data_IF_820464029124
#
_entry.id   IF_820464029124
#
_cell.length_a   1.000
_cell.length_b   1.000
_cell.length_c   1.000
_cell.angle_alpha   90.00
_cell.angle_beta   90.00
_cell.angle_gamma   90.00
#
_symmetry.space_group_name_H-M   'P 1'
#
loop_
_entity.id
_entity.type
_entity.pdbx_description
1 polymer ?
#
# COMPACT_ATOMS: atom_id res chain seq x y z
N UNK A 1 -18.15 3.32 3.25
CA UNK A 1 -17.82 3.22 5.21
C UNK A 1 -16.48 2.99 5.17
N UNK A 2 -15.97 3.70 5.81
CA UNK A 2 -14.51 2.88 6.44
C UNK A 2 -14.45 2.04 6.69
N UNK A 3 -13.50 1.00 5.79
CA UNK A 3 -13.25 -0.26 6.78
C UNK A 3 -11.93 0.16 7.72
N UNK A 4 -11.89 -0.39 8.67
CA UNK A 4 -10.97 0.42 9.84
C UNK A 4 -9.48 -0.40 9.59
N UNK A 5 -8.52 0.42 9.52
CA UNK A 5 -7.22 0.48 9.16
C UNK A 5 -6.71 -1.06 10.30
N UNK A 6 -7.41 -1.00 11.36
CA UNK A 6 -6.67 -1.10 12.15
C UNK A 6 -7.52 -2.93 12.64
N UNK A 7 -8.26 -3.18 11.42
CA UNK A 7 -8.72 -4.51 11.48
C UNK A 7 -7.43 -5.10 11.19
N UNK A 8 -6.91 -6.47 11.29
CA UNK A 8 -6.00 -7.48 11.65
C UNK A 8 -6.43 -8.50 10.14
N UNK A 9 -5.82 -8.12 9.41
CA UNK A 9 -5.37 -9.61 8.41
C UNK A 9 -4.72 -10.55 8.55
N UNK A 10 -5.94 -11.56 7.92
CA UNK A 10 -5.77 -12.91 8.31
C UNK A 10 -4.78 -13.59 7.48
N UNK A 11 -4.75 -13.27 6.54
CA UNK A 11 -4.25 -13.56 5.32
C UNK A 11 -2.86 -12.83 4.73
N UNK A 12 -1.43 -13.35 5.16
CA UNK A 12 -0.47 -12.39 4.43
C UNK A 12 0.02 -13.33 3.37
N UNK A 13 0.60 -12.33 2.62
CA UNK A 13 1.46 -13.35 1.48
C UNK A 13 2.60 -12.44 1.49
N UNK A 14 3.49 -13.07 0.76
CA UNK A 14 5.32 -12.13 0.66
C UNK A 14 5.32 -11.88 -0.52
N UNK A 15 5.92 -10.40 -0.28
CA UNK A 15 6.14 -9.84 -1.88
C UNK A 15 7.63 -9.12 -1.78
N UNK A 16 8.27 -8.88 -2.84
CA UNK A 16 9.54 -8.31 -2.83
C UNK A 16 9.58 -6.64 -2.73
N UNK A 17 10.10 -6.03 -2.34
CA UNK A 17 10.20 -4.15 -2.37
C UNK A 17 11.12 -4.09 -2.44
N UNK A 18 11.38 -3.15 -3.46
CA UNK A 18 10.59 -2.27 -3.98
C UNK A 18 9.45 -2.99 -5.02
N UNK A 19 8.72 -2.23 -5.37
CA UNK A 19 8.17 -2.77 -6.70
C UNK A 19 6.52 -2.57 -6.59
N UNK A 20 5.88 -2.04 -7.55
CA UNK A 20 4.41 -2.24 -7.57
C UNK A 20 3.52 -3.53 -7.10
N UNK A 21 2.78 -3.70 -6.29
CA UNK A 21 1.87 -4.29 -5.83
C UNK A 21 1.29 -5.24 -6.69
N UNK A 22 0.56 -4.32 -7.81
CA UNK A 22 -0.21 -4.70 -9.03
C UNK A 22 0.62 -5.63 -10.02
N UNK A 23 1.67 -5.49 -9.93
CA UNK A 23 2.66 -6.00 -10.91
C UNK A 23 2.98 -7.47 -10.54
N UNK A 24 3.09 -7.68 -9.24
CA UNK A 24 3.40 -8.94 -8.63
C UNK A 24 2.58 -10.05 -8.59
N UNK A 25 1.14 -9.44 -9.03
CA UNK A 25 0.01 -11.00 -9.80
C UNK A 25 0.17 -11.64 -10.56
N UNK A 26 1.58 -10.51 -11.50
CA UNK A 26 2.25 -11.29 -12.79
C UNK A 26 3.18 -12.80 -12.71
N UNK A 27 3.53 -12.47 -11.62
CA UNK A 27 4.72 -13.21 -10.56
C UNK A 27 3.71 -14.42 -9.74
N UNK A 28 2.72 -14.19 -9.53
CA UNK A 28 2.26 -14.90 -8.77
C UNK A 28 0.57 -15.35 -9.04
N UNK A 29 0.48 -16.41 -10.19
CA UNK A 29 -0.66 -16.10 -10.64
C UNK A 29 -1.83 -17.16 -9.51
N UNK A 30 -2.95 -16.39 -9.68
CA UNK A 30 -3.85 -16.66 -8.72
C UNK A 30 -4.27 -16.19 -7.49
N UNK A 31 -3.09 -15.00 -7.21
CA UNK A 31 -3.20 -14.44 -6.63
C UNK A 31 -2.99 -13.01 -6.74
N UNK A 32 -4.29 -12.19 -7.33
CA UNK A 32 -4.38 -11.06 -8.00
C UNK A 32 -4.14 -9.74 -6.75
N UNK A 33 -3.55 -9.39 -6.97
CA UNK A 33 -3.16 -7.92 -6.00
C UNK A 33 -3.61 -6.39 -6.85
N UNK A 34 -4.87 -6.69 -7.51
CA UNK A 34 -5.07 -5.45 -8.08
C UNK A 34 -4.73 -5.90 -10.06
N UNK A 35 -5.54 -5.03 -10.74
CA UNK A 35 -5.21 -5.28 -11.50
C UNK A 35 -3.81 -3.84 -12.04
N UNK A 36 -2.84 -4.32 -13.36
CA UNK A 36 -1.93 -2.77 -13.60
C UNK A 36 -2.69 -2.48 -14.38
N UNK A 37 -2.63 -0.81 -14.31
CA UNK A 37 -2.95 0.01 -15.08
C UNK A 37 -2.32 0.80 -15.96
N UNK A 38 -2.42 0.87 -17.16
CA UNK A 38 -2.11 2.18 -17.51
C UNK A 38 -2.23 3.05 -17.89
N UNK A 39 -1.74 3.92 -17.05
CA UNK A 39 -2.28 5.59 -16.88
C UNK A 39 -1.61 6.70 -17.23
N UNK A 40 -1.19 6.56 -18.73
CA UNK A 40 -1.00 7.72 -19.43
C UNK A 40 -1.55 8.74 -19.98
N UNK A 41 -3.42 8.71 -19.83
CA UNK A 41 -4.42 9.59 -20.43
C UNK A 41 -5.83 9.19 -19.60
N UNK A 42 -5.37 8.30 -18.65
CA UNK A 42 -6.37 8.14 -17.72
C UNK A 42 -5.96 7.91 -15.97
N UNK A 43 -6.94 8.80 -14.82
CA UNK A 43 -6.81 7.82 -13.85
C UNK A 43 -7.64 6.85 -13.91
N UNK A 44 -6.71 5.78 -12.67
CA UNK A 44 -7.22 5.01 -12.23
C UNK A 44 -8.47 4.96 -11.88
N UNK A 45 -9.75 5.62 -11.33
CA UNK A 45 -10.77 5.62 -10.99
C UNK A 45 -11.79 6.08 -11.89
N UNK A 46 -10.84 6.68 -13.01
CA UNK A 46 -11.56 6.79 -14.32
C UNK A 46 -12.97 5.59 -14.96
N UNK A 47 -14.21 6.15 -14.75
CA UNK A 47 -15.27 4.83 -14.95
C UNK A 47 -15.51 4.48 -14.28
N UNK A 48 -15.26 4.93 -12.58
CA UNK A 48 -15.53 3.95 -11.36
C UNK A 48 -16.22 4.95 -10.76
N UNK A 49 -15.94 6.22 -10.67
CA UNK A 49 -16.40 7.63 -9.67
C UNK A 49 -16.19 8.82 -10.56
N UNK A 50 -17.33 9.95 -10.54
CA UNK A 50 -17.04 10.83 -10.59
C UNK A 50 -16.45 11.69 -9.78
N UNK A 51 -15.16 12.46 -9.55
CA UNK A 51 -14.49 13.12 -8.41
C UNK A 51 -14.17 14.42 -8.74
N UNK A 52 -14.34 15.21 -7.68
CA UNK A 52 -14.24 16.56 -8.20
C UNK A 52 -12.76 17.10 -7.45
N UNK A 53 -11.68 17.74 -8.01
CA UNK A 53 -10.83 18.21 -7.16
C UNK A 53 -10.94 18.41 -5.37
N UNK A 54 -9.84 17.57 -5.35
CA UNK A 54 -9.73 17.39 -3.63
C UNK A 54 -10.73 16.11 -2.79
N UNK A 55 -11.30 15.73 -4.00
CA UNK A 55 -12.52 14.56 -3.29
C UNK A 55 -11.18 13.39 -3.27
N UNK A 56 -11.62 11.82 -2.22
CA UNK A 56 -10.80 10.34 -2.96
C UNK A 56 -11.72 9.84 -2.88
N UNK A 57 -11.68 8.93 -3.71
CA UNK A 57 -12.25 7.63 -4.24
C UNK A 57 -12.96 7.24 -2.82
N UNK A 58 -14.37 6.63 -3.24
CA UNK A 58 -14.83 5.79 -1.90
C UNK A 58 -14.81 4.35 -2.75
N UNK A 59 -15.04 4.13 -3.93
CA UNK A 59 -15.69 2.95 -3.90
C UNK A 59 -14.10 2.02 -4.48
N UNK A 60 -13.43 2.89 -5.63
CA UNK A 60 -12.45 2.40 -6.23
C UNK A 60 -11.17 3.15 -5.61
N UNK A 61 -10.84 2.59 -4.00
CA UNK A 61 -9.46 2.83 -3.80
C UNK A 61 -8.97 1.88 -3.43
N UNK A 62 -8.11 1.54 -3.87
CA UNK A 62 -7.15 0.09 -3.14
C UNK A 62 -6.39 0.51 -2.42
N UNK A 63 -6.00 -0.23 -1.42
CA UNK A 63 -5.02 0.07 -0.52
C UNK A 63 -4.21 -1.37 -0.04
N UNK A 64 -3.01 -1.36 -0.21
CA UNK A 64 -1.82 -2.16 0.44
C UNK A 64 -1.28 -2.01 1.51
N UNK A 65 -1.69 -2.95 2.11
CA UNK A 65 -1.06 -2.89 3.52
C UNK A 65 0.40 -3.79 3.73
N UNK A 66 0.91 -3.23 4.35
CA UNK A 66 2.75 -4.10 4.29
C UNK A 66 3.16 -3.91 5.97
N UNK A 67 3.51 -5.03 6.04
CA UNK A 67 4.30 -5.31 7.94
C UNK A 67 5.45 -5.74 7.47
N UNK A 68 6.41 -5.34 8.37
CA UNK A 68 8.21 -5.98 7.99
C UNK A 68 8.16 -5.86 10.01
N UNK A 69 9.05 -7.00 10.20
CA UNK A 69 9.72 -6.90 11.87
C UNK A 69 11.12 -6.91 11.38
N UNK A 70 12.04 -6.46 11.98
CA UNK A 70 13.28 -6.08 12.30
C UNK A 70 13.74 -5.92 13.59
N UNK A 71 14.95 -6.24 13.69
CA UNK A 71 16.01 -6.12 14.94
C UNK A 71 16.77 -5.12 15.12
N UNK A 72 17.12 -3.93 15.77
CA UNK A 72 17.88 -2.85 15.91
C UNK A 72 18.91 -3.49 16.57
N UNK A 73 20.54 -2.52 15.92
CA UNK A 73 21.61 -3.17 17.14
C UNK A 73 21.25 -2.44 18.79
N UNK A 74 21.44 -3.35 19.41
CA UNK A 74 21.22 -2.28 21.29
C UNK A 74 22.29 -1.28 21.20
N UNK A 75 23.31 -1.23 20.21
CA UNK A 75 24.06 0.01 20.41
C UNK A 75 23.55 1.40 19.62
N UNK A 76 22.64 1.34 19.07
CA UNK A 76 21.76 2.54 18.58
C UNK A 76 20.96 2.80 19.97
N UNK A 77 21.22 4.15 20.13
CA UNK A 77 21.10 5.13 20.41
C UNK A 77 19.36 5.98 20.49
N UNK A 78 19.73 6.28 18.47
CA UNK A 78 18.46 6.79 18.11
C UNK A 78 18.59 6.31 16.67
N UNK A 79 17.45 6.14 15.91
CA UNK A 79 17.05 5.67 14.81
C UNK A 79 16.00 6.21 13.74
N UNK A 80 16.13 6.91 12.51
CA UNK A 80 15.53 7.10 11.91
C UNK A 80 14.76 5.77 10.73
N UNK A 81 13.44 5.70 10.84
CA UNK A 81 13.07 5.02 9.48
C UNK A 81 12.69 5.65 8.10
N UNK A 82 13.54 5.63 6.82
CA UNK A 82 13.72 6.44 5.47
C UNK A 82 12.62 5.53 4.59
N UNK A 83 11.72 6.11 4.41
CA UNK A 83 11.11 5.83 2.98
C UNK A 83 11.59 6.42 2.07
N UNK A 84 12.56 5.87 1.10
CA UNK A 84 12.53 6.43 -0.23
C UNK A 84 11.64 6.88 -1.47
N UNK A 85 10.43 6.23 -1.09
CA UNK A 85 9.25 6.13 -2.26
C UNK A 85 7.90 5.78 -1.50
N UNK A 86 6.70 6.13 -1.87
CA UNK A 86 5.73 5.81 -1.26
C UNK A 86 4.16 6.26 -2.30
N UNK A 87 4.04 5.21 -3.47
CA UNK A 87 3.22 6.22 -4.75
C UNK A 87 1.88 5.51 -4.17
N UNK A 88 0.89 6.60 -3.82
CA UNK A 88 1.06 8.00 -3.80
C UNK A 88 1.04 8.15 -2.64
N UNK A 89 0.88 7.49 -1.84
CA UNK A 89 0.29 8.29 -0.34
C UNK A 89 0.52 7.09 0.72
N UNK A 90 1.19 7.29 1.75
CA UNK A 90 1.67 6.25 2.82
C UNK A 90 1.20 6.76 4.18
N UNK A 91 0.46 5.93 5.01
CA UNK A 91 0.65 6.31 6.57
C UNK A 91 1.53 5.18 7.13
N UNK A 92 2.41 5.00 8.27
CA UNK A 92 3.57 4.28 8.50
C UNK A 92 3.20 4.53 10.25
N UNK A 93 3.18 3.11 10.60
CA UNK A 93 3.13 3.07 12.20
C UNK A 93 4.45 2.20 12.65
N UNK A 94 5.22 2.57 14.00
CA UNK A 94 5.74 1.81 14.20
C UNK A 94 5.50 1.44 15.73
N UNK A 95 5.67 -0.32 16.02
CA UNK A 95 5.09 -0.52 16.94
C UNK A 95 3.60 -0.39 17.01
N UNK A 96 2.52 -0.29 16.38
CA UNK A 96 1.51 0.28 16.72
C UNK A 96 1.10 1.74 16.90
N UNK A 97 2.30 2.30 16.91
CA UNK A 97 2.16 3.96 16.68
C UNK A 97 2.56 4.73 15.35
N UNK A 98 1.38 5.84 15.37
CA UNK A 98 1.74 6.72 13.95
C UNK A 98 2.32 7.23 14.20
#
# INVERSE_FOLDING_TARGET
MRKNLTAPFSDWDTLTVPGFIQMQSLQKPGQPYGTPHYVNTQYPWDGHEKLHPGQIPQDYNPIGEYQRSFTLPESWASCYLRLNGADSAAAVWCNGVY
#
